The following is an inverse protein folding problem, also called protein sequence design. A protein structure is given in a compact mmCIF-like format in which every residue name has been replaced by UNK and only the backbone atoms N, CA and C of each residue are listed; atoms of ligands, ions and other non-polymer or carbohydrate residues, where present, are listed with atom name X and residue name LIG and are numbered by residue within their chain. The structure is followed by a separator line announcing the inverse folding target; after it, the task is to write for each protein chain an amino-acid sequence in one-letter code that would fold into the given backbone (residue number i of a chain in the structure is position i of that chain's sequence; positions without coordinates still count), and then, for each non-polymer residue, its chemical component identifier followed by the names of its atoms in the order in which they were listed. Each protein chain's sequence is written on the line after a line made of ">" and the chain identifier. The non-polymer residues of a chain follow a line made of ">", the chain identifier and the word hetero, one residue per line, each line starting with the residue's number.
data_IF_656521483311
#
_entry.id   IF_656521483311
#
_cell.length_a   1.000
_cell.length_b   1.000
_cell.length_c   1.000
_cell.angle_alpha   90.00
_cell.angle_beta   90.00
_cell.angle_gamma   90.00
#
_symmetry.space_group_name_H-M   'P 1'
#
loop_
_entity.id
_entity.type
_entity.pdbx_description
1 polymer ?
#
# COMPACT_ATOMS: atom_id res chain seq x y z
N UNK A 1 7.25 -79.61 5.53
CA UNK A 1 7.30 -78.23 6.94
C UNK A 1 7.00 -77.11 6.03
N UNK A 2 5.63 -76.78 5.83
CA UNK A 2 5.37 -75.61 4.88
C UNK A 2 5.45 -74.37 5.74
N UNK A 3 6.22 -73.39 5.52
CA UNK A 3 6.22 -71.86 5.97
C UNK A 3 5.08 -71.25 5.27
N UNK A 4 4.64 -71.11 6.46
CA UNK A 4 3.62 -70.17 5.95
C UNK A 4 4.04 -68.01 6.10
N UNK A 5 4.33 -67.82 4.67
CA UNK A 5 4.13 -66.18 4.64
C UNK A 5 3.83 -65.50 5.04
N UNK A 6 3.70 -64.64 6.27
CA UNK A 6 2.68 -64.05 6.63
C UNK A 6 2.99 -62.76 5.69
N UNK A 7 2.19 -62.17 5.28
CA UNK A 7 2.04 -60.76 4.10
C UNK A 7 1.38 -60.47 5.41
N UNK A 8 2.73 -58.35 5.67
CA UNK A 8 1.77 -57.82 6.44
C UNK A 8 0.81 -57.23 5.55
N UNK A 9 -0.55 -56.58 6.22
CA UNK A 9 -1.36 -56.36 5.55
C UNK A 9 -1.20 -54.68 5.03
N UNK A 10 -1.55 -54.67 3.79
CA UNK A 10 -1.02 -53.17 3.02
C UNK A 10 -1.81 -51.67 3.74
N UNK A 11 -2.51 -51.57 4.54
CA UNK A 11 -2.94 -51.02 5.67
C UNK A 11 -1.46 -50.87 6.72
N UNK A 12 -0.94 -52.02 7.32
CA UNK A 12 -0.22 -51.70 8.28
C UNK A 12 0.61 -50.76 7.94
N UNK A 13 1.12 -51.46 6.43
CA UNK A 13 2.30 -50.00 6.07
C UNK A 13 2.03 -49.01 5.46
N UNK A 14 0.87 -48.77 4.83
CA UNK A 14 0.00 -47.68 4.68
C UNK A 14 0.61 -46.75 6.10
N UNK A 15 -0.63 -47.36 7.29
CA UNK A 15 -0.20 -46.45 8.57
C UNK A 15 1.44 -46.18 9.20
N UNK A 16 2.31 -47.11 9.19
CA UNK A 16 3.12 -46.70 9.33
C UNK A 16 4.32 -45.92 8.59
N UNK A 17 4.27 -45.75 7.36
CA UNK A 17 4.53 -44.73 6.17
C UNK A 17 3.86 -43.31 6.77
N UNK A 18 2.57 -43.64 6.80
CA UNK A 18 1.94 -41.94 7.14
C UNK A 18 2.15 -41.42 8.77
N UNK A 19 2.57 -42.72 9.81
CA UNK A 19 3.16 -42.05 11.03
C UNK A 19 4.57 -41.57 10.62
N UNK A 20 5.05 -41.86 10.02
CA UNK A 20 6.84 -41.81 9.41
C UNK A 20 6.29 -40.15 8.86
N UNK A 21 5.79 -39.84 7.96
CA UNK A 21 5.61 -38.74 7.47
C UNK A 21 5.66 -37.82 7.85
N UNK A 22 4.76 -37.87 9.42
CA UNK A 22 4.00 -36.66 10.26
C UNK A 22 4.95 -36.75 10.86
N UNK A 23 5.40 -37.39 11.80
CA UNK A 23 6.82 -37.06 12.60
C UNK A 23 8.11 -36.30 11.80
N UNK A 24 8.19 -37.05 10.21
CA UNK A 24 9.11 -35.96 9.87
C UNK A 24 9.12 -34.93 8.94
N UNK A 25 7.54 -34.66 9.43
CA UNK A 25 7.16 -33.12 9.10
C UNK A 25 7.13 -32.01 10.67
N UNK A 26 7.12 -32.58 11.38
CA UNK A 26 6.70 -32.76 12.85
C UNK A 26 8.35 -32.01 12.85
N UNK A 27 9.48 -32.72 13.31
CA UNK A 27 10.62 -32.26 12.82
C UNK A 27 11.46 -31.49 12.17
N UNK A 28 11.17 -31.38 10.75
CA UNK A 28 10.76 -30.45 9.57
C UNK A 28 10.94 -28.64 10.49
N UNK A 29 9.26 -28.62 10.91
CA UNK A 29 9.09 -27.58 11.30
C UNK A 29 9.31 -26.98 12.88
N UNK A 30 9.66 -28.27 13.55
CA UNK A 30 10.72 -28.03 14.93
C UNK A 30 12.11 -27.06 14.82
N UNK A 31 12.16 -27.62 13.57
CA UNK A 31 13.77 -27.22 13.50
C UNK A 31 13.46 -25.47 12.65
N UNK A 32 12.48 -24.96 12.70
CA UNK A 32 12.54 -23.72 11.35
C UNK A 32 11.55 -22.59 12.44
N UNK A 33 10.54 -23.31 13.04
CA UNK A 33 10.05 -22.55 14.25
C UNK A 33 10.92 -22.09 15.37
N UNK A 34 12.09 -22.19 15.80
CA UNK A 34 12.98 -22.42 17.28
C UNK A 34 13.05 -23.09 18.11
N UNK A 35 11.92 -24.07 17.72
CA UNK A 35 11.04 -24.48 19.35
C UNK A 35 12.02 -24.85 20.38
N UNK A 36 13.28 -25.14 20.20
CA UNK A 36 14.58 -25.57 20.87
C UNK A 36 15.31 -24.50 21.05
N UNK A 37 15.28 -23.26 21.09
CA UNK A 37 15.62 -21.95 21.66
C UNK A 37 15.62 -22.18 23.10
N UNK A 38 16.79 -22.30 23.78
CA UNK A 38 16.29 -21.69 25.07
C UNK A 38 16.25 -20.18 25.41
N UNK A 39 15.82 -20.37 27.01
CA UNK A 39 15.44 -19.02 27.42
C UNK A 39 16.46 -17.98 27.06
N UNK A 40 17.63 -18.23 27.31
CA UNK A 40 18.66 -16.96 26.63
C UNK A 40 18.87 -17.10 25.50
N UNK A 41 18.34 -17.66 24.31
CA UNK A 41 18.09 -17.10 22.89
C UNK A 41 16.83 -16.75 22.47
N UNK A 42 15.54 -16.92 23.06
CA UNK A 42 15.06 -15.76 23.09
C UNK A 42 14.53 -14.69 24.01
N UNK A 43 15.17 -13.41 23.07
CA UNK A 43 15.38 -12.43 23.90
C UNK A 43 14.52 -11.73 24.85
N UNK A 44 14.15 -12.42 25.92
CA UNK A 44 13.44 -12.30 26.97
C UNK A 44 13.78 -11.48 28.04
N UNK A 45 14.77 -10.88 27.64
CA UNK A 45 15.35 -10.39 28.65
C UNK A 45 14.31 -8.81 28.70
N UNK A 46 14.64 -8.62 30.05
CA UNK A 46 13.50 -6.80 29.65
C UNK A 46 14.47 -5.77 28.92
N UNK A 47 13.74 -5.26 28.23
CA UNK A 47 13.96 -4.23 26.98
C UNK A 47 14.98 -3.62 28.41
N UNK A 48 16.44 -3.62 27.32
CA UNK A 48 17.49 -2.67 27.81
C UNK A 48 17.25 -1.20 28.07
N UNK A 49 17.43 -0.57 29.14
CA UNK A 49 16.94 0.61 28.90
C UNK A 49 18.01 1.35 28.41
N UNK A 50 17.28 2.01 27.47
CA UNK A 50 18.35 3.00 26.37
C UNK A 50 19.17 3.71 27.10
N UNK A 51 20.53 3.67 26.95
CA UNK A 51 21.46 3.95 27.22
C UNK A 51 21.40 5.21 27.91
N UNK A 52 21.81 5.72 28.87
CA UNK A 52 21.96 7.21 29.55
C UNK A 52 23.28 7.61 29.32
N UNK A 53 23.32 8.30 28.56
CA UNK A 53 23.89 9.45 27.90
C UNK A 53 24.45 9.92 29.56
N UNK A 54 25.11 9.39 29.97
CA UNK A 54 25.87 10.39 30.72
C UNK A 54 26.18 11.73 30.54
N UNK A 55 25.77 13.10 31.14
CA UNK A 55 25.63 14.57 30.59
C UNK A 55 26.98 15.09 30.33
N UNK A 56 27.17 15.56 29.59
CA UNK A 56 28.18 17.24 29.13
C UNK A 56 27.43 17.66 28.17
N UNK A 57 27.14 18.76 29.02
CA UNK A 57 26.70 20.15 28.11
C UNK A 57 25.83 19.71 26.82
N UNK A 58 24.30 19.74 27.12
CA UNK A 58 23.16 19.90 26.22
C UNK A 58 22.56 21.03 27.13
N UNK A 59 22.38 22.15 26.46
CA UNK A 59 21.56 23.44 27.22
C UNK A 59 20.28 23.34 26.25
N UNK A 60 19.13 23.17 26.70
CA UNK A 60 17.84 22.42 26.43
C UNK A 60 17.15 23.26 25.64
N UNK A 61 16.83 23.53 24.21
CA UNK A 61 16.25 23.68 23.53
C UNK A 61 15.18 22.80 22.77
N UNK A 62 13.98 22.42 23.61
CA UNK A 62 12.86 22.17 23.46
C UNK A 62 12.50 20.45 22.79
N UNK A 63 12.08 19.92 23.62
CA UNK A 63 11.48 17.99 23.04
C UNK A 63 11.15 18.43 21.17
N UNK A 64 11.84 17.42 20.54
CA UNK A 64 11.24 16.74 19.35
C UNK A 64 11.63 15.00 19.79
N UNK A 65 10.29 14.46 19.84
CA UNK A 65 10.27 12.90 19.65
C UNK A 65 10.03 13.17 17.99
N UNK A 66 10.94 11.44 17.57
CA UNK A 66 11.04 12.05 15.93
C UNK A 66 9.71 11.90 15.43
N UNK A 67 9.35 12.61 14.37
CA UNK A 67 7.86 12.92 14.12
C UNK A 67 7.34 11.08 13.90
N UNK A 68 5.96 11.05 13.92
CA UNK A 68 5.18 9.94 13.84
C UNK A 68 4.61 10.49 12.17
N UNK A 69 4.62 9.05 11.44
CA UNK A 69 4.68 9.07 9.94
C UNK A 69 3.05 10.20 9.44
N UNK A 70 2.89 11.02 8.73
CA UNK A 70 2.09 11.65 8.79
C UNK A 70 1.80 13.02 9.64
N UNK A 71 3.61 13.47 10.65
CA UNK A 71 2.85 14.64 11.56
C UNK A 71 3.98 15.58 10.80
N UNK A 72 5.10 15.04 9.79
CA UNK A 72 5.93 15.87 8.76
C UNK A 72 5.12 16.33 7.70
N UNK A 73 4.00 15.07 7.34
CA UNK A 73 2.93 15.60 6.20
C UNK A 73 2.14 17.22 6.47
N UNK A 74 1.37 16.59 7.45
CA UNK A 74 0.79 17.82 8.30
C UNK A 74 1.52 19.42 8.09
N UNK A 75 2.66 19.33 7.88
CA UNK A 75 3.46 20.41 8.01
C UNK A 75 3.72 21.05 6.42
N UNK A 76 3.10 20.21 5.38
CA UNK A 76 2.85 20.41 3.83
C UNK A 76 2.12 21.47 3.61
N UNK A 77 2.45 22.27 3.01
CA UNK A 77 1.23 23.24 2.08
C UNK A 77 0.93 22.33 1.14
N UNK A 78 -0.59 21.47 1.44
CA UNK A 78 -1.38 20.77 0.32
C UNK A 78 -2.13 21.24 -0.21
N UNK A 79 -2.26 21.13 -1.56
CA UNK A 79 -3.04 21.49 -2.73
C UNK A 79 -3.85 20.34 -3.06
N UNK A 80 -5.30 19.85 -2.89
CA UNK A 80 -6.45 19.58 -2.97
C UNK A 80 -6.34 19.36 -4.93
N UNK A 81 -6.18 18.23 -5.23
CA UNK A 81 -6.37 17.89 -6.70
C UNK A 81 -7.85 17.16 -6.66
N UNK A 82 -8.42 16.16 -5.71
CA UNK A 82 -9.47 15.12 -5.54
C UNK A 82 -10.01 15.32 -4.61
N UNK A 83 -11.24 15.37 -4.26
CA UNK A 83 -12.02 15.16 -3.22
C UNK A 83 -13.64 14.72 -3.38
N UNK A 84 -14.23 14.00 -2.94
CA UNK A 84 -15.46 13.29 -3.14
C UNK A 84 -16.39 14.48 -2.67
N UNK A 85 -16.40 15.92 -2.88
CA UNK A 85 -16.98 16.75 -2.79
C UNK A 85 -17.31 17.40 -4.05
N UNK A 86 -16.47 16.75 -4.94
CA UNK A 86 -16.52 17.61 -6.35
C UNK A 86 -16.19 16.48 -7.11
N UNK A 87 -17.14 15.53 -7.36
CA UNK A 87 -17.16 14.78 -8.26
C UNK A 87 -16.41 15.17 -9.78
N UNK A 88 -16.73 16.80 -10.31
CA UNK A 88 -16.53 16.92 -11.85
C UNK A 88 -15.32 16.44 -11.97
N UNK A 89 -14.35 16.39 -11.42
CA UNK A 89 -12.73 16.34 -12.01
C UNK A 89 -12.90 14.80 -12.48
N UNK A 90 -13.65 13.81 -11.65
CA UNK A 90 -13.86 12.44 -12.56
C UNK A 90 -14.30 12.19 -13.65
N UNK A 91 -13.42 11.68 -14.31
CA UNK A 91 -13.72 10.70 -15.66
C UNK A 91 -13.89 8.86 -15.36
N UNK A 92 -14.70 8.57 -15.83
CA UNK A 92 -15.24 6.97 -15.48
C UNK A 92 -15.26 6.41 -17.22
N UNK A 93 -14.77 5.86 -17.60
CA UNK A 93 -15.03 5.18 -19.11
C UNK A 93 -15.81 4.27 -18.49
N UNK A 94 -16.64 3.79 -19.89
CA UNK A 94 -17.83 3.19 -20.42
C UNK A 94 -18.22 1.99 -19.75
N UNK A 95 -16.60 1.44 -19.37
CA UNK A 95 -17.00 -0.24 -19.02
C UNK A 95 -16.30 0.25 -17.70
N UNK A 96 -15.78 1.22 -16.88
CA UNK A 96 -15.22 1.42 -15.47
C UNK A 96 -16.84 1.78 -14.64
N UNK A 97 -16.48 1.73 -13.46
CA UNK A 97 -17.55 2.33 -12.72
C UNK A 97 -16.72 3.29 -11.57
N UNK A 98 -17.47 4.88 -10.98
CA UNK A 98 -16.89 5.63 -10.12
C UNK A 98 -18.15 6.08 -9.42
N UNK A 99 -17.99 5.70 -8.22
CA UNK A 99 -19.73 5.84 -7.77
C UNK A 99 -19.19 6.83 -5.96
N UNK A 100 -19.84 7.45 -5.79
CA UNK A 100 -19.70 8.86 -4.70
C UNK A 100 -20.63 7.95 -3.84
N UNK A 101 -19.84 7.33 -2.74
CA UNK A 101 -20.35 6.50 -1.02
C UNK A 101 -19.60 7.47 -0.21
N UNK A 102 -20.85 7.40 1.07
CA UNK A 102 -21.19 7.98 2.34
C UNK A 102 -21.29 7.07 3.32
N UNK A 103 -20.25 6.64 4.40
CA UNK A 103 -20.55 5.87 5.08
C UNK A 103 -19.79 6.49 6.68
N UNK A 104 -19.58 5.54 7.58
CA UNK A 104 -19.38 6.00 8.80
C UNK A 104 -17.65 6.41 9.22
N UNK A 105 -16.57 6.08 7.75
CA UNK A 105 -15.83 6.52 7.62
C UNK A 105 -15.67 7.80 7.06
N UNK A 106 -16.48 8.44 6.35
CA UNK A 106 -16.70 9.37 5.54
C UNK A 106 -17.01 8.97 4.52
N UNK A 107 -16.57 10.64 3.68
CA UNK A 107 -17.05 10.51 2.20
C UNK A 107 -15.89 10.09 1.25
N UNK A 108 -16.60 8.94 0.17
CA UNK A 108 -15.36 8.45 -0.43
C UNK A 108 -15.89 8.23 -1.84
N UNK A 109 -15.02 8.08 -3.22
CA UNK A 109 -15.27 7.71 -4.23
C UNK A 109 -15.16 6.44 -4.42
N UNK A 110 -15.81 4.96 -4.65
CA UNK A 110 -16.06 3.82 -5.00
C UNK A 110 -15.41 3.75 -6.47
N UNK A 111 -14.07 3.05 -6.69
CA UNK A 111 -14.01 3.22 -8.32
C UNK A 111 -13.69 1.70 -8.32
N UNK A 112 -14.06 1.33 -9.50
CA UNK A 112 -13.77 -0.25 -9.85
C UNK A 112 -13.34 -0.11 -11.42
N UNK A 113 -12.38 -0.46 -12.03
CA UNK A 113 -11.59 -0.53 -13.33
C UNK A 113 -12.54 -1.78 -14.16
N UNK A 114 -12.67 -1.15 -15.52
CA UNK A 114 -13.59 -2.33 -16.50
C UNK A 114 -12.87 -3.46 -17.10
N UNK A 115 -13.16 -4.28 -17.66
CA UNK A 115 -12.63 -5.51 -17.52
C UNK A 115 -11.68 -5.37 -18.60
N UNK A 116 -11.49 -4.60 -19.52
CA UNK A 116 -10.82 -3.96 -20.78
C UNK A 116 -9.31 -3.85 -19.95
N UNK A 117 -9.64 -3.17 -18.49
CA UNK A 117 -8.61 -2.77 -17.73
C UNK A 117 -8.92 -0.84 -18.31
N UNK A 118 -9.91 -0.18 -18.11
CA UNK A 118 -10.26 1.01 -18.20
C UNK A 118 -9.64 1.45 -17.28
N UNK A 119 -8.61 2.86 -16.75
CA UNK A 119 -8.50 3.19 -15.62
C UNK A 119 -9.51 4.45 -15.30
N UNK A 120 -10.06 4.55 -14.32
CA UNK A 120 -10.45 5.67 -13.94
C UNK A 120 -9.52 7.61 -13.76
N UNK A 121 -9.88 8.41 -14.45
CA UNK A 121 -9.03 9.61 -14.57
C UNK A 121 -9.33 10.97 -13.44
N UNK A 122 -8.80 11.37 -13.10
CA UNK A 122 -8.84 12.12 -12.11
C UNK A 122 -8.05 13.61 -12.54
N UNK A 123 -8.80 14.96 -13.30
CA UNK A 123 -8.63 15.94 -13.80
C UNK A 123 -7.27 16.69 -12.74
N UNK A 124 -6.22 16.94 -13.06
CA UNK A 124 -5.27 18.14 -12.27
C UNK A 124 -5.19 19.46 -13.21
N UNK A 125 -5.84 20.30 -12.19
CA UNK A 125 -6.34 21.46 -12.79
C UNK A 125 -5.15 22.08 -13.30
N UNK A 126 -5.43 23.17 -14.68
CA UNK A 126 -3.98 23.97 -15.17
C UNK A 126 -3.40 24.40 -13.81
N UNK A 127 -4.15 25.62 -13.29
CA UNK A 127 -3.74 26.71 -12.13
C UNK A 127 -3.13 25.22 -10.99
N UNK A 128 -2.75 24.49 -10.60
CA UNK A 128 -2.12 23.33 -9.81
C UNK A 128 -0.79 22.95 -10.42
N UNK A 129 -1.34 22.89 -12.05
CA UNK A 129 0.22 22.49 -13.08
C UNK A 129 0.98 23.90 -12.86
N UNK A 130 0.50 24.66 -12.87
CA UNK A 130 1.14 26.22 -13.08
C UNK A 130 2.09 26.28 -11.03
N UNK A 131 1.75 25.99 -10.54
CA UNK A 131 2.37 25.97 -9.38
C UNK A 131 3.29 24.91 -9.10
N UNK A 132 3.14 24.19 -9.78
CA UNK A 132 4.23 22.68 -9.53
C UNK A 132 5.45 22.88 -10.79
N UNK A 133 5.16 24.00 -11.75
CA UNK A 133 6.25 24.41 -12.60
C UNK A 133 7.53 24.53 -12.12
N UNK A 134 7.98 23.95 -12.54
CA UNK A 134 10.32 24.16 -12.31
C UNK A 134 10.09 23.31 -11.06
N UNK A 135 9.41 22.58 -10.45
CA UNK A 135 9.15 22.57 -8.95
C UNK A 135 9.46 20.65 -8.74
N UNK A 136 9.44 20.30 -7.54
CA UNK A 136 10.05 19.12 -7.15
C UNK A 136 8.47 18.96 -6.26
N UNK A 137 7.93 17.97 -6.81
CA UNK A 137 6.39 17.73 -5.95
C UNK A 137 6.37 16.09 -5.40
N UNK A 138 5.10 15.93 -4.44
CA UNK A 138 4.95 14.81 -4.32
C UNK A 138 3.48 14.53 -4.49
N UNK A 139 2.66 13.82 -4.86
CA UNK A 139 1.10 13.67 -4.73
C UNK A 139 1.13 12.48 -3.90
N UNK A 140 0.00 12.71 -3.21
CA UNK A 140 -0.65 11.82 -2.61
C UNK A 140 -1.78 11.14 -2.52
N UNK A 141 -2.07 9.76 -2.28
CA UNK A 141 -3.84 9.26 -2.74
C UNK A 141 -4.01 8.73 -1.57
N UNK A 142 -5.26 9.18 -1.13
CA UNK A 142 -5.22 8.20 0.08
C UNK A 142 -6.77 7.47 -0.58
N UNK A 143 -6.46 6.17 0.12
CA UNK A 143 -7.16 5.00 -0.40
C UNK A 143 -7.28 4.06 1.23
N UNK A 144 -8.00 2.68 0.17
CA UNK A 144 -7.97 1.27 0.95
C UNK A 144 -8.81 0.63 -0.39
N UNK A 145 -8.75 -0.39 0.16
CA UNK A 145 -9.60 -1.05 -0.71
C UNK A 145 -10.55 -1.31 -0.25
N UNK A 146 -11.59 -1.87 -1.62
CA UNK A 146 -13.09 -2.63 -0.61
C UNK A 146 -12.84 -3.93 0.05
N UNK A 147 -13.67 -4.25 1.23
CA UNK A 147 -13.75 -4.99 2.47
C UNK A 147 -13.35 -6.32 1.86
N UNK A 148 -12.34 -6.67 2.82
CA UNK A 148 -11.69 -8.33 2.09
C UNK A 148 -11.74 -8.81 0.40
N UNK A 149 -11.15 -7.68 -0.42
CA UNK A 149 -10.71 -7.20 -1.32
C UNK A 149 -9.61 -6.64 -1.68
N UNK A 150 -8.38 -7.05 -0.94
CA UNK A 150 -7.05 -6.56 -1.21
C UNK A 150 -6.49 -6.25 -2.37
N UNK A 151 -5.74 -5.26 -3.18
CA UNK A 151 -5.68 -5.09 -4.47
C UNK A 151 -4.66 -4.39 -4.63
N UNK A 152 -3.74 -4.57 -6.06
CA UNK A 152 -3.13 -3.83 -6.58
C UNK A 152 -3.21 -3.07 -7.53
N UNK A 153 -3.09 -1.51 -7.04
CA UNK A 153 -3.78 -0.44 -8.13
C UNK A 153 -2.41 0.27 -9.03
N UNK A 154 -2.89 0.48 -10.18
CA UNK A 154 -1.71 1.34 -10.96
C UNK A 154 -1.75 2.63 -10.98
N UNK A 155 -1.26 3.45 -10.72
CA UNK A 155 -1.63 5.21 -11.50
C UNK A 155 -0.23 5.45 -12.35
N UNK A 156 -1.00 6.00 -13.52
CA UNK A 156 -0.65 6.95 -14.83
C UNK A 156 -1.15 8.09 -14.02
N UNK A 157 0.17 8.98 -15.06
CA UNK A 157 0.16 10.52 -15.32
C UNK A 157 0.11 10.92 -16.16
N UNK A 158 -1.02 12.11 -17.00
CA UNK A 158 -0.50 12.71 -18.18
C UNK A 158 -0.06 14.46 -17.87
N UNK A 159 0.38 14.75 -17.58
CA UNK A 159 0.28 16.21 -17.29
C UNK A 159 0.43 17.32 -19.05
N UNK A 160 0.87 16.51 -19.72
CA UNK A 160 0.56 17.24 -21.14
C UNK A 160 2.31 17.21 -20.95
N UNK A 161 2.27 18.88 -21.59
CA UNK A 161 3.92 19.42 -21.79
C UNK A 161 4.70 19.08 -20.50
N UNK A 162 4.33 19.06 -19.45
CA UNK A 162 5.16 19.11 -18.45
C UNK A 162 5.50 17.35 -17.66
N UNK A 163 4.82 16.21 -19.32
CA UNK A 163 5.51 15.15 -18.31
C UNK A 163 4.35 14.75 -18.04
N UNK A 164 5.19 12.98 -17.40
CA UNK A 164 4.19 11.61 -16.95
C UNK A 164 4.73 11.38 -15.61
N UNK A 165 4.48 10.61 -14.37
CA UNK A 165 4.93 10.25 -13.18
C UNK A 165 5.81 9.10 -13.38
N UNK A 166 5.60 8.32 -14.43
CA UNK A 166 5.74 6.91 -15.27
C UNK A 166 4.46 6.08 -14.60
N UNK A 167 4.51 4.54 -14.63
CA UNK A 167 3.74 3.88 -13.86
C UNK A 167 4.31 3.58 -12.55
N UNK A 168 3.69 3.55 -11.76
CA UNK A 168 3.26 3.51 -10.10
C UNK A 168 2.49 2.68 -10.02
N UNK A 169 3.11 1.71 -8.93
CA UNK A 169 2.15 0.38 -8.69
C UNK A 169 2.11 0.32 -7.06
N UNK A 170 0.50 0.31 -6.55
CA UNK A 170 0.65 -0.12 -4.94
C UNK A 170 0.19 -1.15 -4.28
N UNK A 171 0.01 -1.87 -3.36
CA UNK A 171 -1.09 -2.89 -2.92
C UNK A 171 -1.49 -2.03 -1.80
N UNK A 172 -2.97 -2.01 -2.50
CA UNK A 172 -3.95 -1.34 -1.36
C UNK A 172 -4.39 -2.39 -0.52
N UNK A 173 -4.33 -1.94 0.86
CA UNK A 173 -5.18 -2.59 1.88
C UNK A 173 -6.10 -2.60 2.24
N UNK A 174 -6.79 -2.93 3.16
CA UNK A 174 -8.21 -2.67 3.89
C UNK A 174 -8.20 -0.90 4.73
N UNK A 175 -6.80 -0.99 5.23
CA UNK A 175 -7.02 0.41 6.04
C UNK A 175 -6.61 1.40 5.25
N UNK A 176 -6.93 2.43 5.46
CA UNK A 176 -7.08 3.88 5.08
C UNK A 176 -5.64 3.86 4.93
N UNK A 177 -4.63 4.41 4.13
CA UNK A 177 -3.59 4.86 3.64
C UNK A 177 -3.35 5.83 2.59
N UNK A 178 -1.68 6.14 2.68
CA UNK A 178 -1.61 7.43 1.87
C UNK A 178 -0.33 6.58 1.17
N UNK A 179 -0.15 6.78 -0.34
CA UNK A 179 0.45 6.27 -1.78
C UNK A 179 1.07 6.99 -2.24
N UNK A 180 2.22 7.76 -1.56
CA UNK A 180 2.80 8.36 -1.95
C UNK A 180 4.01 8.55 -3.38
N UNK A 181 4.24 9.74 -4.40
CA UNK A 181 4.93 9.26 -5.30
C UNK A 181 5.37 11.28 -5.56
N UNK A 182 6.87 10.80 -5.88
CA UNK A 182 7.34 12.32 -6.25
C UNK A 182 7.88 12.31 -7.79
N UNK A 183 7.24 13.88 -8.41
CA UNK A 183 7.35 14.13 -9.48
C UNK A 183 8.47 15.24 -9.61
N UNK A 184 9.30 15.21 -10.72
CA UNK A 184 10.48 16.15 -11.15
C UNK A 184 9.61 17.07 -12.37
N UNK A 185 8.97 18.78 -12.16
CA UNK A 185 8.05 19.11 -13.03
C UNK A 185 9.25 20.04 -14.35
N UNK A 186 8.97 20.05 -15.30
CA UNK A 186 10.10 20.94 -16.26
C UNK A 186 10.08 22.18 -15.88
N UNK A 187 10.84 23.26 -15.81
CA UNK A 187 10.58 24.84 -16.19
C UNK A 187 9.34 25.21 -17.37
N UNK A 188 8.62 24.89 -17.32
CA UNK A 188 7.67 25.13 -19.08
C UNK A 188 6.07 25.57 -17.88
N UNK A 189 5.47 26.13 -18.94
CA UNK A 189 4.78 26.34 -18.59
C UNK A 189 3.13 25.54 -19.22
N UNK A 190 2.48 24.45 -18.03
CA UNK A 190 1.48 23.79 -18.62
C UNK A 190 0.65 24.56 -19.85
N UNK A 191 0.60 24.10 -20.59
CA UNK A 191 -0.51 24.52 -22.15
C UNK A 191 -2.43 24.14 -21.57
N UNK A 192 -2.65 23.42 -21.11
CA UNK A 192 -3.42 22.67 -20.46
C UNK A 192 -3.97 21.61 -19.04
N UNK A 193 -4.80 21.70 -18.81
CA UNK A 193 -4.90 20.99 -17.73
C UNK A 193 -4.41 19.50 -17.66
N UNK A 194 -4.01 18.81 -16.90
CA UNK A 194 -3.19 16.97 -16.70
C UNK A 194 -4.48 16.03 -15.99
N UNK A 195 -3.89 14.82 -15.88
CA UNK A 195 -4.58 14.08 -15.37
C UNK A 195 -3.74 13.03 -14.59
N UNK A 196 -4.59 12.35 -13.89
CA UNK A 196 -4.20 11.09 -13.23
C UNK A 196 -4.88 10.01 -13.31
N UNK A 197 -4.37 9.05 -13.75
CA UNK A 197 -5.69 7.60 -13.90
C UNK A 197 -5.26 6.82 -13.32
N UNK A 198 -5.85 5.97 -12.22
CA UNK A 198 -5.59 5.33 -11.66
C UNK A 198 -6.23 3.92 -11.72
N UNK A 199 -6.16 2.70 -12.37
CA UNK A 199 -6.85 1.32 -12.62
C UNK A 199 -6.79 0.57 -10.68
N UNK A 200 -7.99 0.03 -10.41
CA UNK A 200 -8.09 -0.72 -8.95
C UNK A 200 -8.00 -1.54 -9.33
N UNK A 201 -7.58 -2.72 -10.21
CA UNK A 201 -7.50 -4.23 -10.20
C UNK A 201 -6.48 -4.49 -11.35
N UNK A 202 -4.88 -4.00 -11.37
CA UNK A 202 -4.18 -4.36 -11.93
C UNK A 202 -4.29 -6.08 -12.43
N UNK A 203 -4.71 -6.67 -11.44
CA UNK A 203 -4.79 -8.59 -12.20
C UNK A 203 -6.20 -8.84 -12.36
N UNK A 204 -6.94 -7.59 -12.87
CA UNK A 204 -8.00 -7.64 -13.59
C UNK A 204 -9.35 -8.67 -12.82
N UNK A 205 -9.13 -9.07 -11.77
CA UNK A 205 -10.67 -10.12 -11.19
C UNK A 205 -11.64 -8.98 -10.19
N UNK A 206 -11.94 -7.73 -10.89
CA UNK A 206 -12.87 -6.83 -10.49
C UNK A 206 -13.15 -6.39 -9.23
N UNK A 207 -12.00 -5.96 -8.63
CA UNK A 207 -11.71 -5.02 -7.17
C UNK A 207 -12.13 -4.15 -7.15
N UNK A 208 -12.61 -3.36 -6.43
CA UNK A 208 -12.86 -1.83 -6.29
C UNK A 208 -11.65 -1.02 -5.20
N UNK A 209 -11.07 0.22 -5.23
CA UNK A 209 -10.70 0.78 -4.56
C UNK A 209 -12.12 2.14 -4.21
N UNK A 210 -11.76 2.50 -2.48
CA UNK A 210 -12.43 3.89 -2.21
C UNK A 210 -11.14 4.76 -1.96
N UNK A 211 -11.47 5.68 -2.74
CA UNK A 211 -10.16 6.95 -3.13
C UNK A 211 -11.06 8.07 -2.04
N UNK A 212 -10.04 8.75 -1.36
CA UNK A 212 -10.38 9.55 -0.37
C UNK A 212 -10.40 11.10 0.17
N UNK A 213 -8.91 10.72 -1.27
CA UNK A 213 -8.59 12.25 -1.24
C UNK A 213 -7.33 12.22 -2.30
N UNK A 214 -6.87 12.97 -3.32
CA UNK A 214 -5.75 13.20 -4.71
C UNK A 214 -5.38 14.87 -3.60
N UNK A 215 -4.02 14.48 -3.29
CA UNK A 215 -3.55 16.24 -3.04
C UNK A 215 -1.98 16.03 -3.69
N UNK A 216 -1.51 17.65 -3.82
CA UNK A 216 -0.12 17.45 -3.97
C UNK A 216 0.36 18.36 -3.25
N UNK A 217 1.84 18.74 -2.66
CA UNK A 217 2.50 19.32 -2.24
C UNK A 217 3.88 19.52 -2.73
N UNK A 218 4.50 20.66 -2.96
CA UNK A 218 6.20 21.06 -3.67
C UNK A 218 6.73 20.53 -2.19
N UNK A 219 7.66 19.84 -2.93
CA UNK A 219 8.90 19.37 -1.73
C UNK A 219 10.07 20.51 -1.45
N UNK A 220 10.45 21.05 -0.56
CA UNK A 220 11.28 22.15 -0.39
C UNK A 220 12.67 22.46 -0.62
#
# INVERSE_FOLDING_TARGET
>A
RRARRRRLPLTAIFFGVTLLAAVGIGLYFANQTGVFKSATELDTAPPEAPPTVDGDDFTPDDTASPPKQGEQDQARDWINVFSPGDPTQVNAPSDAKADVIQDESGSFLRIRSGASGSAISFDVGQGVLEKLAGKHATFDIIARSEEGQETQISVDCNFGELGDCGRKRYAVGRERNEYLFDVRFPDKHPGAAGTIAINSDFDKQGKSVDIYEIRVSVVP
#
